data_IF_074143062949
#
_entry.id   IF_074143062949
#
_cell.length_a   1.000
_cell.length_b   1.000
_cell.length_c   1.000
_cell.angle_alpha   90.00
_cell.angle_beta   90.00
_cell.angle_gamma   90.00
#
_symmetry.space_group_name_H-M   'P 1'
#
loop_
_entity.id
_entity.type
_entity.pdbx_description
1 polymer ?
#
# COMPACT_ATOMS: atom_id res chain seq x y z
N UNK A 1 4.41 17.76 -27.40
CA UNK A 1 3.78 16.95 -26.47
C UNK A 1 4.72 17.26 -25.11
N UNK A 2 4.14 18.01 -24.09
CA UNK A 2 5.00 18.13 -22.93
C UNK A 2 4.75 17.17 -21.75
N UNK A 3 5.38 16.04 -21.87
CA UNK A 3 5.42 15.08 -21.19
C UNK A 3 5.75 15.32 -19.73
N UNK A 4 5.22 14.48 -18.45
CA UNK A 4 5.30 14.34 -17.60
C UNK A 4 7.26 14.66 -17.22
N UNK A 5 7.46 15.02 -16.50
CA UNK A 5 8.93 15.14 -15.87
C UNK A 5 9.84 13.57 -15.79
N UNK A 6 10.59 13.03 -16.14
CA UNK A 6 11.17 11.67 -15.68
C UNK A 6 11.29 11.65 -14.47
N UNK A 7 12.00 12.67 -13.55
CA UNK A 7 11.65 12.16 -12.59
C UNK A 7 10.06 12.03 -11.56
N UNK A 8 9.28 12.54 -12.28
CA UNK A 8 8.08 12.38 -11.61
C UNK A 8 7.43 10.91 -12.04
N UNK A 9 7.82 10.72 -13.24
CA UNK A 9 7.63 9.35 -13.77
C UNK A 9 7.98 8.33 -12.88
N UNK A 10 9.54 8.43 -12.84
CA UNK A 10 10.19 7.88 -11.74
C UNK A 10 9.68 7.33 -9.95
N UNK A 11 9.17 8.42 -9.83
CA UNK A 11 8.65 8.57 -8.76
C UNK A 11 7.20 7.50 -8.33
N UNK A 12 5.89 7.94 -9.21
CA UNK A 12 5.04 7.27 -9.66
C UNK A 12 5.56 5.45 -9.83
N UNK A 13 6.64 5.01 -10.45
CA UNK A 13 7.13 4.20 -10.46
C UNK A 13 7.29 3.17 -9.47
N UNK A 14 7.78 3.91 -8.42
CA UNK A 14 8.12 3.49 -7.22
C UNK A 14 7.10 3.51 -6.25
N UNK A 15 6.46 4.26 -6.14
CA UNK A 15 5.24 4.24 -5.65
C UNK A 15 4.46 2.90 -6.13
N UNK A 16 4.44 2.55 -7.69
CA UNK A 16 3.46 1.83 -8.06
C UNK A 16 4.12 0.12 -7.68
N UNK A 17 5.43 -0.09 -7.36
CA UNK A 17 6.06 -1.09 -6.98
C UNK A 17 6.01 -1.29 -5.53
N UNK A 18 5.88 -0.07 -4.61
CA UNK A 18 5.37 -0.26 -3.61
C UNK A 18 4.51 -0.88 -2.82
N UNK A 19 3.51 -0.55 -3.44
CA UNK A 19 1.90 -0.68 -3.06
C UNK A 19 1.23 -2.15 -3.88
N UNK A 20 2.15 -3.11 -4.78
CA UNK A 20 2.53 -3.87 -5.41
C UNK A 20 2.92 -4.65 -4.60
N UNK A 21 4.12 -4.50 -3.98
CA UNK A 21 4.71 -5.44 -2.86
C UNK A 21 3.80 -5.26 -1.44
N UNK A 22 3.22 -4.15 -0.95
CA UNK A 22 2.71 -4.28 -0.12
C UNK A 22 0.93 -5.24 0.01
N UNK A 23 0.41 -5.02 -1.40
CA UNK A 23 -0.59 -5.75 -1.45
C UNK A 23 -0.16 -7.35 -1.64
N UNK A 24 0.80 -7.49 -2.14
CA UNK A 24 1.41 -8.85 -1.94
C UNK A 24 1.30 -9.46 -0.54
N UNK A 25 1.99 -9.25 -0.01
CA UNK A 25 2.00 -9.29 1.58
C UNK A 25 0.81 -9.16 2.39
N UNK A 26 0.04 -8.57 2.20
CA UNK A 26 -1.29 -8.56 2.33
C UNK A 26 -2.46 -9.66 2.07
N UNK A 27 -2.17 -9.90 0.61
CA UNK A 27 -2.47 -11.55 -0.20
C UNK A 27 -2.30 -12.19 0.37
N UNK A 28 -0.85 -12.22 1.01
CA UNK A 28 -0.30 -13.45 1.91
C UNK A 28 -0.57 -13.93 3.20
N UNK A 29 -0.50 -12.46 3.67
CA UNK A 29 -1.49 -12.86 4.95
C UNK A 29 -3.24 -13.68 4.65
N UNK A 30 -3.99 -12.63 4.06
CA UNK A 30 -5.21 -13.96 3.76
C UNK A 30 -5.46 -15.05 3.57
N UNK A 31 -4.52 -15.17 2.44
CA UNK A 31 -4.04 -16.70 1.63
C UNK A 31 -3.60 -17.75 3.25
N UNK A 32 -3.02 -17.05 4.36
CA UNK A 32 -2.42 -17.72 5.59
C UNK A 32 -4.25 -18.77 5.96
N UNK A 33 -5.03 -18.63 5.76
CA UNK A 33 -6.47 -19.11 6.20
C UNK A 33 -7.72 -19.30 5.27
N UNK A 34 -7.42 -19.19 4.29
CA UNK A 34 -8.42 -19.78 3.18
C UNK A 34 -7.17 -20.18 2.50
N UNK A 35 -7.64 -22.03 1.98
CA UNK A 35 -6.65 -23.00 1.03
C UNK A 35 -6.28 -22.23 -0.41
N UNK A 36 -5.93 -21.01 -0.32
CA UNK A 36 -6.05 -19.95 -0.94
C UNK A 36 -4.83 -19.27 -2.08
N UNK A 37 -5.07 -20.26 -2.94
CA UNK A 37 -4.51 -19.04 -3.97
C UNK A 37 -4.31 -17.40 -4.06
N UNK A 38 -2.95 -17.17 -3.80
CA UNK A 38 -2.86 -15.79 -3.09
C UNK A 38 -2.75 -15.11 -4.76
N UNK A 39 -2.28 -15.94 -5.49
CA UNK A 39 -2.76 -14.79 -7.04
C UNK A 39 -4.20 -14.87 -7.09
N UNK A 40 -5.25 -15.53 -6.69
CA UNK A 40 -6.67 -15.12 -6.68
C UNK A 40 -7.62 -14.33 -6.07
N UNK A 41 -6.42 -13.91 -4.64
CA UNK A 41 -6.75 -12.83 -3.72
C UNK A 41 -6.20 -11.73 -4.69
N UNK A 42 -4.91 -11.61 -5.26
CA UNK A 42 -4.67 -10.60 -5.59
C UNK A 42 -5.02 -9.85 -6.96
N UNK A 43 -5.67 -10.64 -7.58
CA UNK A 43 -6.35 -10.84 -8.95
C UNK A 43 -7.48 -9.96 -8.50
N UNK A 44 -7.84 -9.49 -7.39
CA UNK A 44 -9.34 -8.76 -7.16
C UNK A 44 -9.16 -7.19 -6.35
N UNK A 45 -9.26 -6.39 -7.01
CA UNK A 45 -9.13 -4.54 -6.67
C UNK A 45 -9.44 -4.56 -4.79
N UNK A 46 -8.65 -4.53 -4.14
CA UNK A 46 -9.23 -4.36 -2.43
C UNK A 46 -9.18 -5.43 -1.87
N UNK A 47 -9.28 -7.02 -2.73
CA UNK A 47 -9.32 -7.84 -1.63
C UNK A 47 -8.24 -8.48 -0.72
N UNK A 48 -6.95 -8.32 -1.03
CA UNK A 48 -5.80 -8.41 -0.06
C UNK A 48 -5.95 -7.80 1.26
N UNK A 49 -6.17 -6.31 1.02
CA UNK A 49 -6.93 -6.05 2.64
C UNK A 49 -8.00 -6.88 3.83
N UNK A 50 -8.91 -6.91 2.89
CA UNK A 50 -10.46 -7.21 3.10
C UNK A 50 -10.07 -9.03 3.71
N UNK A 51 -9.18 -9.74 2.82
CA UNK A 51 -8.36 -11.25 2.94
C UNK A 51 -7.70 -10.95 4.14
N UNK A 52 -6.71 -10.25 4.74
CA UNK A 52 -5.70 -9.92 5.35
C UNK A 52 -6.55 -9.97 6.88
N UNK A 53 -7.45 -8.45 6.68
CA UNK A 53 -8.08 -8.28 8.11
C UNK A 53 -8.86 -9.59 8.46
N UNK A 54 -9.59 -10.54 7.89
CA UNK A 54 -10.41 -11.70 7.76
C UNK A 54 -9.78 -12.26 8.68
N UNK A 55 -8.25 -12.54 8.25
CA UNK A 55 -7.18 -14.07 8.78
C UNK A 55 -6.81 -12.95 9.94
N UNK A 56 -6.31 -12.27 10.44
CA UNK A 56 -6.44 -11.57 11.43
C UNK A 56 -7.22 -11.56 12.92
N UNK A 57 -8.14 -11.41 12.13
CA UNK A 57 -9.29 -11.89 13.44
C UNK A 57 -9.58 -13.08 14.10
N UNK A 58 -9.07 -14.03 13.43
CA UNK A 58 -8.72 -15.19 14.19
C UNK A 58 -7.51 -15.60 14.48
N UNK A 59 -6.91 -14.61 14.29
CA UNK A 59 -5.28 -14.64 14.91
C UNK A 59 -5.32 -14.73 16.36
N UNK A 60 -3.99 -15.73 17.00
CA UNK A 60 -4.06 -15.19 18.16
C UNK A 60 -3.56 -14.20 18.78
N UNK A 61 -4.07 -13.59 20.04
CA UNK A 61 -4.58 -12.29 20.70
C UNK A 61 -3.51 -11.29 20.08
N UNK A 62 -1.64 -11.85 20.56
CA UNK A 62 -0.34 -11.42 20.70
C UNK A 62 -0.16 -10.34 19.07
N UNK A 63 -0.64 -11.55 18.02
CA UNK A 63 -0.01 -11.57 16.54
C UNK A 63 -1.33 -10.72 16.28
N UNK A 64 -2.51 -10.80 16.45
CA UNK A 64 -3.90 -9.77 16.37
C UNK A 64 -3.84 -8.43 16.58
N UNK A 65 -3.28 -8.43 17.96
CA UNK A 65 -2.86 -6.77 18.22
C UNK A 65 -1.59 -6.12 17.78
N UNK A 66 -0.87 -6.81 17.12
CA UNK A 66 0.54 -6.47 16.26
C UNK A 66 0.44 -6.11 14.60
N UNK A 67 -0.47 -6.85 14.25
CA UNK A 67 -1.44 -6.91 12.78
C UNK A 67 -2.41 -5.31 12.66
N UNK A 68 -3.21 -5.48 13.40
CA UNK A 68 -4.41 -4.48 13.31
C UNK A 68 -4.05 -3.36 13.16
N UNK A 69 -2.73 -2.73 13.87
CA UNK A 69 -2.62 -1.04 13.66
C UNK A 69 -1.67 -0.95 11.86
N UNK A 70 -0.47 -2.06 11.89
CA UNK A 70 0.13 -2.00 10.48
C UNK A 70 -1.09 -1.92 9.43
N UNK A 71 -2.20 -3.13 9.27
CA UNK A 71 -3.22 -3.32 8.46
C UNK A 71 -4.14 -1.81 8.04
N UNK A 72 -3.94 -1.07 9.41
CA UNK A 72 -4.80 -0.05 9.19
C UNK A 72 -4.14 1.29 8.65
N UNK A 73 -2.76 1.42 8.47
CA UNK A 73 -1.76 2.31 8.11
C UNK A 73 -1.90 1.39 6.09
N UNK A 74 -1.66 0.54 6.31
CA UNK A 74 -1.08 0.22 5.05
C UNK A 74 -3.03 0.65 3.92
N UNK A 75 -3.88 0.31 4.80
CA UNK A 75 -5.04 0.79 3.95
C UNK A 75 -5.03 2.16 3.53
N UNK A 76 -4.77 3.12 4.64
CA UNK A 76 -4.34 4.39 4.47
C UNK A 76 -3.74 4.80 3.24
N UNK A 77 -2.28 3.81 3.22
CA UNK A 77 -1.56 3.93 2.35
C UNK A 77 -1.98 3.89 1.19
N UNK A 78 -2.48 2.32 1.12
CA UNK A 78 -2.98 2.44 -0.59
C UNK A 78 -4.17 2.65 -0.88
N UNK A 79 -4.98 3.18 0.44
CA UNK A 79 -5.86 4.78 -0.36
C UNK A 79 -5.75 5.90 -1.26
N UNK A 80 -4.22 6.66 -0.49
CA UNK A 80 -3.53 7.72 -0.58
C UNK A 80 -3.00 7.43 -2.35
N UNK A 81 -2.15 5.95 -2.21
CA UNK A 81 -1.63 5.45 -3.84
C UNK A 81 -2.73 5.42 -4.99
N UNK A 82 -3.86 5.24 -4.60
CA UNK A 82 -5.35 5.19 -5.27
C UNK A 82 -5.53 6.40 -5.96
N UNK A 83 -5.48 7.46 -5.37
CA UNK A 83 -5.54 8.78 -5.19
C UNK A 83 -4.40 9.60 -6.35
N UNK A 84 -3.11 8.98 -6.33
CA UNK A 84 -2.11 9.16 -7.53
C UNK A 84 -1.73 8.81 -8.49
N UNK A 85 -2.39 7.59 -8.68
CA UNK A 85 -2.30 7.21 -9.77
C UNK A 85 -3.65 7.44 -10.94
N UNK A 86 -4.57 7.67 -10.16
CA UNK A 86 -5.77 8.14 -10.96
C UNK A 86 -5.62 9.69 -11.18
N UNK A 87 -5.31 10.80 -10.60
CA UNK A 87 -4.65 12.04 -11.50
C UNK A 87 -3.84 12.07 -12.25
N UNK A 88 -2.67 10.98 -12.42
CA UNK A 88 -2.01 11.41 -13.33
C UNK A 88 -2.58 11.08 -14.91
N UNK A 89 -3.90 10.19 -15.11
CA UNK A 89 -4.69 9.73 -16.28
C UNK A 89 -5.49 10.94 -16.55
N UNK A 90 -6.04 12.20 -15.64
CA UNK A 90 -6.93 13.21 -15.42
C UNK A 90 -6.21 14.45 -16.13
N UNK A 91 -4.82 15.00 -16.02
CA UNK A 91 -4.35 15.57 -16.49
C UNK A 91 -3.76 15.87 -18.28
N UNK A 92 -4.93 16.45 -18.89
CA UNK A 92 -4.55 16.97 -20.18
C UNK A 92 -4.28 18.40 -20.30
N UNK A 93 -3.80 19.24 -19.47
CA UNK A 93 -3.45 20.77 -19.19
C UNK A 93 -2.22 21.11 -20.09
N UNK A 94 -2.19 22.04 -20.75
CA UNK A 94 -1.16 23.12 -21.03
C UNK A 94 -0.58 24.25 -20.24
N UNK A 95 0.36 23.93 -19.09
CA UNK A 95 0.77 24.66 -18.47
C UNK A 95 1.69 24.77 -16.89
N UNK A 96 2.87 24.09 -16.77
CA UNK A 96 3.43 25.01 -15.80
C UNK A 96 2.80 24.69 -14.05
N UNK A 97 2.05 23.37 -13.63
CA UNK A 97 2.26 22.83 -12.28
C UNK A 97 1.62 21.28 -12.52
N UNK A 98 2.23 20.20 -12.61
CA UNK A 98 1.63 19.04 -12.36
C UNK A 98 1.07 18.83 -10.87
N UNK A 99 -0.82 18.97 -11.59
CA UNK A 99 -1.34 18.80 -10.40
C UNK A 99 -2.40 17.02 -9.79
N UNK A 100 -1.22 16.30 -8.89
CA UNK A 100 -2.39 15.23 -8.34
C UNK A 100 -3.42 15.89 -8.08
N UNK A 101 -4.85 15.61 -8.52
CA UNK A 101 -6.42 15.55 -8.86
C UNK A 101 -6.64 14.49 -7.57
N UNK A 102 -6.84 14.63 -6.27
CA UNK A 102 -7.51 13.94 -5.51
C UNK A 102 -8.99 13.20 -5.67
N UNK A 103 -9.23 12.02 -6.19
CA UNK A 103 -10.28 11.59 -6.80
C UNK A 103 -12.01 11.78 -6.00
N UNK A 104 -11.85 11.60 -4.97
CA UNK A 104 -13.18 12.29 -3.45
C UNK A 104 -13.03 13.67 -3.62
N UNK A 105 -12.52 14.60 -3.02
CA UNK A 105 -12.42 15.63 -2.83
C UNK A 105 -12.03 16.91 -4.02
N UNK A 106 -11.28 16.48 -5.19
CA UNK A 106 -11.37 17.15 -6.32
C UNK A 106 -10.26 17.96 -5.82
N UNK A 107 -9.82 18.27 -5.16
CA UNK A 107 -8.23 18.62 -4.74
C UNK A 107 -7.13 18.81 -5.38
N UNK A 108 -6.24 19.74 -5.80
CA UNK A 108 -5.43 19.73 -6.77
C UNK A 108 -4.21 19.73 -5.99
N UNK A 109 -3.04 18.49 -5.85
CA UNK A 109 -2.24 19.31 -5.28
C UNK A 109 -0.74 18.84 -6.28
N UNK A 110 0.12 19.99 -6.07
CA UNK A 110 1.76 19.39 -6.82
C UNK A 110 2.09 18.06 -7.16
N UNK A 111 2.41 17.54 -7.84
CA UNK A 111 2.91 16.12 -8.38
C UNK A 111 4.51 16.66 -7.65
N UNK A 112 5.07 16.25 -6.50
CA UNK A 112 6.04 16.81 -5.94
C UNK A 112 6.90 15.50 -6.03
N UNK A 113 7.72 15.13 -6.71
CA UNK A 113 8.71 13.72 -6.58
C UNK A 113 9.28 13.24 -4.97
N UNK A 114 9.23 14.32 -4.48
CA UNK A 114 9.95 14.24 -2.61
C UNK A 114 8.66 13.90 -2.32
N UNK A 115 7.39 14.12 -2.09
CA UNK A 115 6.02 13.47 -1.72
C UNK A 115 5.43 12.13 -2.46
N UNK A 116 6.11 11.57 -3.46
CA UNK A 116 6.01 10.58 -3.41
C UNK A 116 6.66 9.52 -3.18
N UNK A 117 8.03 9.87 -3.29
CA UNK A 117 9.29 9.01 -2.52
C UNK A 117 8.99 8.94 -1.31
N UNK A 118 8.44 9.59 -0.39
CA UNK A 118 7.93 9.58 0.91
C UNK A 118 6.79 8.78 1.02
N UNK A 119 5.75 8.86 0.01
CA UNK A 119 4.74 7.67 -0.06
C UNK A 119 5.14 6.59 -0.45
N UNK A 120 6.34 6.28 -1.33
CA UNK A 120 6.74 5.06 -2.03
C UNK A 120 7.82 4.34 -0.54
N UNK A 121 8.19 5.17 0.33
CA UNK A 121 9.31 4.52 1.68
C UNK A 121 7.63 4.20 2.80
N UNK A 122 7.06 4.95 3.08
CA UNK A 122 5.63 4.55 3.90
C UNK A 122 5.33 3.26 3.52
N UNK A 123 4.65 3.35 2.14
CA UNK A 123 4.07 1.41 1.81
C UNK A 123 5.43 0.86 2.13
N UNK A 124 6.65 0.88 2.03
CA UNK A 124 7.51 -0.34 2.39
C UNK A 124 7.77 -0.39 3.83
N UNK A 125 7.99 0.11 4.36
CA UNK A 125 7.71 0.40 5.83
C UNK A 125 6.78 -0.39 6.50
N UNK A 126 6.13 -0.22 5.94
CA UNK A 126 4.81 -0.97 6.34
C UNK A 126 4.34 -2.34 5.82
N UNK A 127 5.10 -2.57 4.82
CA UNK A 127 5.14 -4.11 4.33
C UNK A 127 6.14 -4.77 5.26
N UNK A 128 7.41 -3.65 5.19
CA UNK A 128 8.52 -4.56 6.07
C UNK A 128 8.25 -5.00 7.27
N UNK A 129 6.90 -4.08 8.45
CA UNK A 129 6.54 -4.69 9.19
C UNK A 129 5.38 -5.48 9.53
N UNK A 130 4.76 -5.47 8.24
CA UNK A 130 3.97 -6.73 8.36
C UNK A 130 4.94 -8.07 7.90
N UNK A 131 5.96 -8.12 7.51
CA UNK A 131 6.49 -9.33 6.77
C UNK A 131 7.36 -9.94 8.13
N UNK A 132 7.88 -8.89 9.26
CA UNK A 132 8.40 -9.13 10.48
C UNK A 132 7.26 -10.04 11.55
N UNK A 133 5.97 -9.45 11.43
CA UNK A 133 4.98 -9.85 12.12
C UNK A 133 4.41 -11.39 11.70
N UNK A 134 4.45 -11.71 10.51
CA UNK A 134 4.24 -12.86 9.57
C UNK A 134 5.67 -13.19 10.00
N UNK A 135 6.66 -13.14 10.19
CA UNK A 135 7.85 -13.89 10.21
C UNK A 135 7.80 -14.53 12.11
N UNK A 136 7.30 -13.62 12.63
CA UNK A 136 7.25 -13.78 13.85
C UNK A 136 6.10 -14.85 14.67
N UNK A 137 5.25 -14.72 13.86
CA UNK A 137 3.91 -15.63 14.02
C UNK A 137 4.13 -17.49 13.69
N UNK A 138 4.80 -17.12 12.31
CA UNK A 138 5.34 -18.52 11.62
C UNK A 138 6.57 -19.37 12.77
N UNK A 139 7.03 -18.34 13.05
CA UNK A 139 8.43 -19.05 13.54
C UNK A 139 7.74 -19.29 15.69
N UNK A 140 6.47 -18.67 15.73
CA UNK A 140 6.09 -18.78 17.47
C UNK A 140 6.65 -18.07 17.98
N UNK A 141 7.00 -16.58 17.85
CA UNK A 141 8.51 -16.17 18.12
C UNK A 141 7.36 -15.18 19.06
N UNK A 142 8.25 -13.80 19.85
CA UNK A 142 7.39 -12.82 20.05
C UNK A 142 7.56 -11.83 18.98
N UNK A 143 6.75 -10.84 18.62
CA UNK A 143 6.45 -9.95 17.94
C UNK A 143 7.63 -8.82 18.42
N UNK A 144 8.43 -8.00 17.80
CA UNK A 144 9.29 -7.24 18.55
C UNK A 144 8.18 -5.53 18.32
N UNK A 145 8.16 -5.25 19.81
CA UNK A 145 7.40 -4.02 19.66
C UNK A 145 8.14 -2.59 19.62
N UNK A 146 8.27 -2.21 18.36
CA UNK A 146 8.66 -0.84 18.06
C UNK A 146 8.48 0.66 18.90
N UNK A 147 9.41 0.72 19.73
CA UNK A 147 9.08 1.68 20.71
C UNK A 147 8.20 2.81 19.99
#
# INVERSE_FOLDING_TARGET
>A
MNGLPDEVIAAVGRVTIAAGDLELILAWIGATQTDGDVFKILAKPGEPLRAAHRAIEVAAPVYRDAYLPAVDIAAQLLGRRHTVVHAMWVNNGPGQEWELLHYKTHVRHPADPLTLDELARHLMDIRDQLVRIVTAQINNAPVATIP
#
